data_IF_779273587756
#
_entry.id   IF_779273587756
#
_cell.length_a   1.000
_cell.length_b   1.000
_cell.length_c   1.000
_cell.angle_alpha   90.00
_cell.angle_beta   90.00
_cell.angle_gamma   90.00
#
_symmetry.space_group_name_H-M   'P 1'
#
loop_
_entity.id
_entity.type
_entity.pdbx_description
1 polymer ?
#
# COMPACT_ATOMS: atom_id res chain seq x y z
N UNK A 1 -11.49 -14.58 -1.55
CA UNK A 1 -12.51 -13.33 -0.57
C UNK A 1 -12.65 -12.30 -1.11
N UNK A 2 -13.93 -11.62 -1.39
CA UNK A 2 -14.47 -10.88 -1.74
C UNK A 2 -14.75 -10.06 -0.82
N UNK A 3 -14.33 -8.96 -0.37
CA UNK A 3 -14.64 -7.48 0.29
C UNK A 3 -16.19 -6.91 0.09
N UNK A 4 -16.82 -6.74 0.79
CA UNK A 4 -17.91 -6.09 1.20
C UNK A 4 -18.04 -4.59 -0.01
N UNK A 5 -16.37 -3.75 0.13
CA UNK A 5 -16.44 -2.61 -0.25
C UNK A 5 -15.57 -2.50 -1.40
N UNK A 6 -16.13 -2.18 -2.44
CA UNK A 6 -15.90 -2.22 -4.20
C UNK A 6 -15.27 -1.18 -4.51
N UNK A 7 -13.90 -0.89 -5.01
CA UNK A 7 -13.16 -0.08 -5.50
C UNK A 7 -13.50 0.18 -6.70
N UNK A 8 -13.94 1.22 -7.44
CA UNK A 8 -13.98 1.12 -9.22
C UNK A 8 -12.85 1.62 -10.12
N UNK A 9 -12.65 0.83 -10.71
CA UNK A 9 -11.19 1.87 -11.43
C UNK A 9 -11.28 2.82 -11.89
N UNK A 10 -10.16 3.89 -11.08
CA UNK A 10 -9.75 5.23 -10.99
C UNK A 10 -8.15 5.08 -11.67
N UNK A 11 -7.69 4.33 -12.39
CA UNK A 11 -6.22 3.78 -12.66
C UNK A 11 -6.01 5.68 -13.55
N UNK A 12 -6.50 6.02 -14.33
CA UNK A 12 -6.52 7.33 -14.66
C UNK A 12 -6.43 8.91 -13.58
N UNK A 13 -7.50 8.51 -12.73
CA UNK A 13 -7.03 9.68 -11.24
C UNK A 13 -5.84 9.14 -10.70
N UNK A 14 -5.46 8.11 -10.07
CA UNK A 14 -4.63 7.45 -9.75
C UNK A 14 -3.38 7.66 -10.06
N UNK A 15 -3.38 7.88 -11.61
CA UNK A 15 -2.14 8.24 -11.96
C UNK A 15 -1.56 9.52 -12.43
N UNK A 16 -2.88 10.33 -12.62
CA UNK A 16 -2.69 12.09 -12.44
C UNK A 16 -2.19 12.14 -11.25
N UNK A 17 -2.86 11.71 -10.00
CA UNK A 17 -2.52 12.30 -9.22
C UNK A 17 -0.88 11.76 -8.86
N UNK A 18 -0.58 10.76 -9.17
CA UNK A 18 0.87 10.40 -8.90
C UNK A 18 1.94 11.44 -9.19
N UNK A 19 1.59 11.14 -10.60
CA UNK A 19 2.28 12.64 -11.77
C UNK A 19 2.35 13.85 -11.30
N UNK A 20 1.17 14.15 -10.23
CA UNK A 20 1.16 15.41 -9.55
C UNK A 20 1.59 15.85 -8.71
N UNK A 21 1.85 14.64 -7.74
CA UNK A 21 1.95 15.51 -6.20
C UNK A 21 3.66 14.37 -6.16
N UNK A 22 3.65 13.54 -6.71
CA UNK A 22 4.84 12.45 -6.82
C UNK A 22 6.29 13.08 -6.78
N UNK A 23 7.57 12.16 -7.41
CA UNK A 23 8.85 12.33 -7.46
C UNK A 23 8.95 12.26 -8.93
N UNK A 24 9.94 13.06 -9.54
CA UNK A 24 9.84 12.47 -11.02
C UNK A 24 10.63 10.75 -11.29
N UNK A 25 10.41 9.88 -12.21
CA UNK A 25 10.87 8.60 -12.02
C UNK A 25 12.02 8.91 -12.04
N UNK A 26 12.73 7.87 -11.21
CA UNK A 26 14.53 7.60 -10.71
C UNK A 26 14.56 6.00 -11.72
N UNK A 27 15.44 6.23 -12.68
CA UNK A 27 16.22 5.30 -13.48
C UNK A 27 16.65 3.39 -12.82
N UNK A 28 17.16 3.40 -11.70
CA UNK A 28 17.79 2.62 -11.07
C UNK A 28 17.45 3.13 -9.29
N UNK A 29 17.84 2.07 -8.59
CA UNK A 29 18.50 1.85 -7.53
C UNK A 29 19.38 2.77 -6.57
N UNK A 30 20.16 2.84 -7.64
CA UNK A 30 21.84 3.19 -7.19
C UNK A 30 21.53 5.09 -7.77
N UNK A 31 20.54 5.58 -8.51
CA UNK A 31 20.54 7.10 -8.38
C UNK A 31 19.45 7.31 -7.39
N UNK A 32 18.55 6.39 -6.90
CA UNK A 32 17.68 6.67 -6.06
C UNK A 32 18.66 6.94 -4.14
N UNK A 33 20.03 5.88 -4.24
CA UNK A 33 20.81 6.16 -2.95
C UNK A 33 21.62 7.31 -3.04
N UNK A 34 21.68 8.06 -4.40
CA UNK A 34 22.28 9.48 -4.77
C UNK A 34 21.14 10.63 -4.31
N UNK A 35 19.91 10.32 -4.85
CA UNK A 35 19.04 11.66 -4.94
C UNK A 35 17.27 11.10 -4.69
N UNK A 36 17.37 10.84 -3.30
CA UNK A 36 15.75 10.93 -2.76
C UNK A 36 15.35 11.75 -1.86
N UNK A 37 15.89 13.10 -2.18
CA UNK A 37 15.38 13.84 -1.08
C UNK A 37 13.90 13.98 -0.65
N UNK A 38 13.19 13.98 -1.65
CA UNK A 38 11.64 13.94 -1.57
C UNK A 38 10.77 12.62 -1.30
N UNK A 39 11.76 11.36 -1.20
CA UNK A 39 11.32 10.16 -0.73
C UNK A 39 11.86 9.86 0.63
N UNK A 40 11.19 9.34 1.61
CA UNK A 40 11.25 8.76 2.71
C UNK A 40 11.40 7.02 3.30
N UNK A 41 12.61 6.93 3.62
CA UNK A 41 12.05 5.26 3.66
C UNK A 41 11.52 5.04 4.69
N UNK A 42 10.63 3.78 4.38
CA UNK A 42 9.09 3.02 5.16
C UNK A 42 9.94 2.11 6.05
N UNK A 43 10.47 1.66 6.98
CA UNK A 43 10.71 0.53 7.74
C UNK A 43 9.05 0.04 8.61
N UNK A 44 8.81 -0.93 8.69
CA UNK A 44 7.95 -1.84 9.92
C UNK A 44 8.01 -0.95 11.42
N UNK A 45 6.66 -0.71 11.55
CA UNK A 45 6.08 -0.02 12.82
C UNK A 45 4.99 -0.75 13.52
N UNK A 46 4.73 0.11 14.38
CA UNK A 46 3.45 -0.67 15.35
C UNK A 46 2.01 -1.00 14.45
N UNK A 47 1.75 -0.19 13.55
CA UNK A 47 0.83 -0.37 12.56
C UNK A 47 0.50 -0.50 11.13
N UNK A 48 2.00 -0.90 10.56
CA UNK A 48 2.11 -1.95 9.22
C UNK A 48 3.80 -2.53 9.72
N UNK A 49 3.44 -3.55 9.03
CA UNK A 49 4.59 -4.69 8.18
C UNK A 49 4.79 -4.42 6.93
N UNK A 50 6.07 -4.05 6.72
CA UNK A 50 6.82 -3.83 5.38
C UNK A 50 7.17 -5.58 4.92
N UNK A 51 6.42 -5.99 3.74
CA UNK A 51 6.84 -7.82 3.91
C UNK A 51 8.03 -7.66 3.08
N UNK A 52 8.61 -8.44 2.75
CA UNK A 52 10.19 -9.35 1.65
C UNK A 52 9.41 -8.15 0.56
N UNK A 53 9.98 -7.01 0.15
CA UNK A 53 9.42 -6.48 -1.48
C UNK A 53 10.04 -7.13 -2.99
N UNK A 54 9.39 -6.98 -3.73
CA UNK A 54 9.59 -7.56 -5.13
C UNK A 54 9.33 -6.52 -6.08
N UNK A 55 10.84 -6.18 -6.16
CA UNK A 55 10.54 -5.02 -7.79
C UNK A 55 10.11 -3.72 -7.32
N UNK A 56 10.38 -4.05 -5.60
CA UNK A 56 10.17 -2.53 -5.42
C UNK A 56 11.18 -1.93 -4.13
N UNK A 57 11.30 -0.29 -3.87
CA UNK A 57 11.98 -0.09 -2.39
C UNK A 57 11.04 0.18 -2.10
N UNK A 58 11.39 0.35 -0.35
CA UNK A 58 10.93 1.21 0.77
C UNK A 58 10.85 2.47 1.08
N UNK A 59 10.02 2.87 0.16
CA UNK A 59 10.65 4.49 -0.11
C UNK A 59 9.01 5.24 -0.88
N UNK A 60 8.91 6.01 0.00
CA UNK A 60 7.22 6.48 -0.55
C UNK A 60 8.06 8.47 0.07
N UNK A 61 7.41 9.17 -0.83
CA UNK A 61 7.15 10.20 -0.01
C UNK A 61 6.13 10.73 1.32
N UNK A 62 6.69 11.94 1.58
CA UNK A 62 5.94 11.95 3.21
C UNK A 62 4.64 11.76 3.26
N UNK A 63 3.97 12.19 2.01
CA UNK A 63 2.28 12.09 2.29
C UNK A 63 1.97 10.94 1.87
N UNK A 64 2.78 9.98 1.19
CA UNK A 64 1.89 8.55 0.94
C UNK A 64 2.33 7.77 2.58
N UNK A 65 3.31 8.46 2.94
CA UNK A 65 3.93 7.61 4.10
C UNK A 65 2.70 7.87 5.26
N UNK A 66 3.18 9.13 5.29
CA UNK A 66 1.80 9.54 6.35
C UNK A 66 0.29 9.21 6.19
N UNK A 67 -0.10 9.16 4.90
CA UNK A 67 -1.29 7.96 4.65
C UNK A 67 -1.30 6.72 4.83
N UNK A 68 -0.24 5.84 4.81
CA UNK A 68 0.09 4.65 5.26
C UNK A 68 -0.35 4.46 6.80
N UNK A 69 0.19 5.11 7.40
CA UNK A 69 0.47 5.24 9.19
C UNK A 69 -1.20 5.28 9.65
N UNK A 70 -1.59 6.37 8.54
CA UNK A 70 -3.34 6.99 9.16
C UNK A 70 -4.00 5.21 8.76
N UNK A 71 -3.87 4.35 7.53
CA UNK A 71 -4.79 3.20 7.44
C UNK A 71 -4.19 2.47 8.46
N UNK A 72 -2.87 2.15 8.88
CA UNK A 72 -2.99 1.15 9.81
C UNK A 72 -3.28 1.42 11.13
N UNK A 73 -3.04 2.69 11.68
CA UNK A 73 -4.26 3.84 12.86
C UNK A 73 -5.40 3.27 12.61
N UNK A 74 -6.12 3.89 11.74
CA UNK A 74 -7.96 3.56 11.70
C UNK A 74 -8.05 1.98 11.94
N UNK A 75 -7.09 1.32 10.91
CA UNK A 75 -7.42 -0.11 10.91
C UNK A 75 -7.06 -1.08 12.59
N UNK A 76 -6.20 -0.74 13.69
CA UNK A 76 -6.49 -1.21 14.85
C UNK A 76 -7.15 0.22 15.57
N UNK A 77 -7.78 0.64 15.37
CA UNK A 77 -9.15 1.43 15.86
C UNK A 77 -9.86 0.41 15.84
N UNK A 78 -10.19 0.07 14.51
CA UNK A 78 -12.00 -0.55 14.12
C UNK A 78 -11.78 -1.58 14.57
N UNK A 79 -10.40 -2.84 14.72
CA UNK A 79 -10.29 -3.89 15.40
C UNK A 79 -10.25 -4.16 17.16
N UNK A 80 -9.93 -2.60 17.74
CA UNK A 80 -10.41 -2.11 19.32
C UNK A 80 -11.63 -2.31 19.17
N UNK A 81 -12.06 -1.44 18.82
CA UNK A 81 -13.71 -0.94 19.23
C UNK A 81 -14.27 -2.64 19.01
N UNK A 82 -14.11 -3.19 18.58
CA UNK A 82 -14.89 -5.11 18.38
C UNK A 82 -14.32 -5.99 19.77
N UNK A 83 -13.10 -5.67 20.17
CA UNK A 83 -12.62 -6.33 21.27
C UNK A 83 -11.66 -7.48 20.28
N UNK A 84 -11.45 -6.92 19.19
CA UNK A 84 -10.46 -8.17 18.60
C UNK A 84 -8.67 -8.18 18.61
N UNK A 85 -8.51 -9.06 18.11
CA UNK A 85 -6.91 -8.96 18.87
C UNK A 85 -6.42 -7.83 17.48
N UNK A 86 -4.97 -7.29 18.39
CA UNK A 86 -4.58 -6.57 17.24
C UNK A 86 -3.56 -7.36 16.69
N UNK A 87 -3.86 -6.24 15.22
CA UNK A 87 -2.95 -7.00 13.61
C UNK A 87 -2.57 -5.64 13.46
N UNK A 88 -1.34 -5.79 12.33
CA UNK A 88 -1.09 -4.76 11.51
C UNK A 88 -1.40 -5.26 10.12
N UNK A 89 -1.18 -4.22 9.15
CA UNK A 89 -1.39 -4.20 7.66
C UNK A 89 -0.22 -5.14 7.24
N UNK A 90 0.00 -5.03 6.41
CA UNK A 90 1.18 -5.44 5.24
C UNK A 90 1.09 -4.82 3.91
N UNK A 91 2.29 -4.25 4.09
CA UNK A 91 2.67 -3.32 2.80
C UNK A 91 3.42 -4.52 1.68
N UNK A 92 3.18 -4.45 0.87
CA UNK A 92 3.77 -5.47 -0.27
C UNK A 92 4.34 -5.14 -1.43
N UNK A 93 4.40 -3.67 -1.75
CA UNK A 93 5.19 -2.65 -2.87
C UNK A 93 4.80 -1.20 -2.44
N UNK A 94 5.90 -0.75 -2.79
CA UNK A 94 6.17 0.95 -2.56
C UNK A 94 7.09 1.34 -3.53
N UNK A 95 7.75 2.49 -3.67
CA UNK A 95 8.65 3.08 -5.04
C UNK A 95 9.05 2.09 -5.96
N UNK A 96 9.09 2.17 -7.48
CA UNK A 96 9.96 1.56 -8.07
C UNK A 96 10.80 2.30 -9.19
N UNK A 97 11.39 1.97 -9.48
CA UNK A 97 12.61 2.95 -10.32
C UNK A 97 11.92 2.05 -11.67
N UNK A 98 12.47 3.01 -12.60
CA UNK A 98 12.07 2.26 -14.27
C UNK A 98 12.53 0.83 -14.10
N UNK A 99 13.61 0.69 -13.59
CA UNK A 99 14.72 -1.04 -13.99
C UNK A 99 13.73 -1.82 -13.31
N UNK A 100 13.37 -1.39 -11.73
CA UNK A 100 12.18 -2.28 -10.99
C UNK A 100 11.20 -2.61 -12.19
N UNK A 101 10.57 -2.06 -13.07
CA UNK A 101 9.48 -2.26 -13.99
C UNK A 101 10.11 -2.85 -14.78
N UNK A 102 10.94 -3.21 -15.31
CA UNK A 102 11.81 -3.83 -16.62
C UNK A 102 11.99 -4.90 -16.32
N UNK A 103 12.55 -5.07 -14.56
CA UNK A 103 12.78 -6.67 -13.79
C UNK A 103 10.90 -7.53 -14.40
N UNK A 104 9.86 -6.33 -13.69
CA UNK A 104 8.95 -7.03 -13.01
C UNK A 104 7.89 -7.23 -14.53
N UNK A 105 8.39 -6.45 -15.25
CA UNK A 105 7.38 -6.84 -16.72
C UNK A 105 7.99 -8.43 -17.40
N UNK A 106 9.04 -8.63 -16.86
CA UNK A 106 9.82 -9.96 -17.55
C UNK A 106 8.86 -11.52 -16.60
N UNK A 107 8.55 -10.90 -15.80
CA UNK A 107 7.75 -12.17 -15.00
C UNK A 107 6.23 -11.90 -14.83
N UNK A 108 5.98 -10.60 -15.19
CA UNK A 108 4.56 -9.86 -15.26
C UNK A 108 3.89 -9.35 -16.66
N UNK A 109 3.58 -9.90 -17.74
CA UNK A 109 3.48 -8.96 -18.83
C UNK A 109 2.49 -7.55 -18.65
N UNK A 110 1.96 -8.14 -18.28
CA UNK A 110 0.49 -6.71 -17.38
C UNK A 110 1.17 -5.64 -16.82
N UNK A 111 2.31 -5.94 -16.11
CA UNK A 111 2.96 -4.56 -15.68
C UNK A 111 3.26 -3.10 -16.78
N UNK A 112 2.29 -2.53 -16.48
CA UNK A 112 2.65 -1.41 -17.12
C UNK A 112 3.73 -0.33 -17.37
N UNK A 113 4.18 0.11 -18.17
CA UNK A 113 5.27 1.54 -18.10
C UNK A 113 5.50 2.51 -17.22
N UNK A 114 4.25 2.94 -17.27
CA UNK A 114 3.66 3.87 -16.37
C UNK A 114 2.69 3.65 -15.35
N UNK A 115 3.57 2.93 -14.55
CA UNK A 115 2.78 2.91 -13.24
C UNK A 115 2.83 3.45 -12.60
N UNK A 116 1.95 3.70 -11.13
CA UNK A 116 2.17 4.92 -10.18
C UNK A 116 2.95 4.47 -9.05
N UNK A 117 3.67 3.31 -8.99
CA UNK A 117 4.47 3.33 -8.49
C UNK A 117 6.15 4.00 -8.47
N UNK A 118 5.68 4.12 -9.85
CA UNK A 118 7.26 5.03 -10.57
C UNK A 118 7.28 6.76 -9.58
N UNK A 119 6.57 7.02 -8.91
CA UNK A 119 6.13 8.67 -8.63
C UNK A 119 6.30 8.49 -7.00
N UNK A 120 6.43 7.50 -5.93
CA UNK A 120 6.32 7.53 -4.98
C UNK A 120 5.66 7.64 -3.81
N UNK A 121 4.20 8.01 -4.80
CA UNK A 121 2.92 8.28 -4.19
C UNK A 121 1.63 7.05 -4.15
N UNK A 122 2.64 6.00 -4.60
CA UNK A 122 1.60 4.88 -5.04
C UNK A 122 2.17 3.17 -3.39
N UNK A 123 1.55 2.76 -2.86
CA UNK A 123 2.07 1.62 -2.05
C UNK A 123 0.80 0.56 -2.45
N UNK A 124 0.91 -1.18 -2.12
CA UNK A 124 0.60 -1.78 -2.23
C UNK A 124 -0.13 -2.20 -0.58
N UNK A 125 -1.31 -2.89 -0.46
CA UNK A 125 -1.16 -3.38 0.61
C UNK A 125 -2.12 -4.62 0.72
N UNK A 126 -1.47 -5.80 1.50
CA UNK A 126 -2.58 -6.60 1.33
C UNK A 126 -3.67 -7.08 2.21
N UNK A 127 -4.68 -7.32 1.32
CA UNK A 127 -6.33 -7.84 1.85
C UNK A 127 -6.19 -9.08 2.36
N UNK A 128 -5.40 -9.74 1.77
CA UNK A 128 -5.50 -11.57 2.60
C UNK A 128 -4.72 -12.12 3.37
N UNK A 129 -4.27 -10.95 3.91
CA UNK A 129 -3.23 -11.56 5.12
C UNK A 129 -3.05 -10.32 6.19
N UNK A 130 -2.99 -10.83 7.35
CA UNK A 130 -2.56 -9.53 8.40
C UNK A 130 -1.69 -9.97 9.29
N UNK A 131 -0.64 -8.87 9.62
CA UNK A 131 0.38 -9.33 11.11
C UNK A 131 -0.01 -9.39 12.40
N UNK A 132 -0.61 -10.60 13.15
CA UNK A 132 -1.07 -10.69 14.39
C UNK A 132 0.07 -9.93 15.42
N UNK A 133 -0.15 -9.22 16.40
CA UNK A 133 0.91 -8.69 17.39
C UNK A 133 0.50 -8.50 18.93
N UNK A 134 -0.76 -9.30 19.08
CA UNK A 134 -1.39 -8.84 20.19
C UNK A 134 -1.99 -10.32 20.27
N UNK A 135 -2.21 -10.93 21.85
CA UNK A 135 -2.82 -11.77 21.88
C UNK A 135 -3.60 -12.04 22.90
N UNK A 136 -4.09 -10.54 23.58
CA UNK A 136 -5.52 -10.14 23.96
C UNK A 136 -6.78 -9.97 23.18
N UNK A 137 -7.58 -10.19 23.31
CA UNK A 137 -9.12 -9.74 22.65
C UNK A 137 -9.24 -11.28 21.89
N UNK A 138 -10.76 -11.18 21.40
CA UNK A 138 -11.20 -12.00 20.20
C UNK A 138 -10.90 -12.86 18.77
N UNK A 139 -10.41 -13.91 18.84
CA UNK A 139 -9.81 -14.56 17.74
C UNK A 139 -10.50 -13.63 16.30
N UNK A 140 -10.11 -13.35 15.51
CA UNK A 140 -10.86 -12.95 14.26
C UNK A 140 -10.10 -13.15 12.43
N UNK A 141 -11.18 -13.23 11.93
CA UNK A 141 -10.80 -14.19 10.56
C UNK A 141 -9.96 -13.11 9.79
N UNK A 142 -9.24 -13.30 8.63
CA UNK A 142 -9.03 -12.46 7.60
C UNK A 142 -10.30 -11.95 6.67
N UNK A 143 -11.34 -12.74 6.62
CA UNK A 143 -12.59 -12.20 5.97
C UNK A 143 -13.14 -10.61 6.45
N UNK A 144 -13.08 -11.41 8.18
CA UNK A 144 -13.53 -9.85 9.06
C UNK A 144 -12.32 -8.70 8.88
N UNK A 145 -11.25 -9.16 8.76
CA UNK A 145 -9.95 -8.13 8.75
C UNK A 145 -10.58 -7.05 7.51
N UNK A 146 -10.48 -7.75 6.50
CA UNK A 146 -10.66 -7.47 5.22
C UNK A 146 -11.54 -6.64 4.97
N UNK A 147 -13.07 -6.64 5.00
CA UNK A 147 -13.95 -5.95 5.27
C UNK A 147 -13.78 -4.60 6.13
N UNK A 148 -12.80 -4.89 7.41
CA UNK A 148 -12.39 -3.57 8.51
C UNK A 148 -11.85 -2.87 7.30
N UNK A 149 -10.61 -3.33 6.88
CA UNK A 149 -9.68 -2.51 6.28
C UNK A 149 -10.53 -1.94 4.87
N UNK A 150 -11.00 -2.67 4.39
CA UNK A 150 -12.27 -1.81 3.00
C UNK A 150 -12.65 -0.98 3.22
N UNK A 151 -13.74 -0.60 5.07
CA UNK A 151 -13.90 0.43 4.94
C UNK A 151 -13.29 1.78 5.85
N UNK A 152 -12.31 0.95 6.22
CA UNK A 152 -11.14 2.34 6.76
C UNK A 152 -10.54 3.09 5.72
N UNK A 153 -10.39 2.08 4.64
CA UNK A 153 -9.84 2.72 3.02
C UNK A 153 -10.97 4.02 2.33
N UNK A 154 -12.04 3.33 2.50
CA UNK A 154 -13.35 3.52 1.92
C UNK A 154 -13.65 5.01 2.24
N UNK A 155 -13.65 5.04 3.56
CA UNK A 155 -13.53 6.42 4.37
C UNK A 155 -12.60 7.34 4.00
N UNK A 156 -11.30 7.03 4.08
CA UNK A 156 -10.40 8.33 3.41
C UNK A 156 -10.58 8.13 1.83
N UNK A 157 -11.08 7.62 1.42
CA UNK A 157 -11.05 7.99 -0.17
C UNK A 157 -12.52 8.95 -0.27
N UNK A 158 -13.33 8.56 0.81
CA UNK A 158 -14.49 9.14 0.79
C UNK A 158 -14.21 11.40 1.32
N UNK A 159 -13.36 11.06 2.20
CA UNK A 159 -12.25 12.29 2.56
C UNK A 159 -11.44 12.56 1.33
N UNK A 160 -11.44 12.31 0.65
CA UNK A 160 -10.65 12.79 -0.26
C UNK A 160 -9.06 12.63 0.03
N UNK A 161 -8.55 11.80 0.61
CA UNK A 161 -7.36 11.18 0.75
C UNK A 161 -6.62 10.08 -0.64
N UNK A 162 -6.85 9.63 -0.61
CA UNK A 162 -6.82 8.34 -1.40
C UNK A 162 -7.57 8.25 -2.60
N UNK A 163 -7.18 7.54 -3.97
CA UNK A 163 -7.30 6.60 -4.81
C UNK A 163 -7.33 5.44 -4.70
N UNK A 164 -8.12 4.25 -4.23
CA UNK A 164 -7.87 2.95 -3.68
C UNK A 164 -8.18 2.47 -5.15
N UNK A 165 -7.17 1.14 -5.49
CA UNK A 165 -7.78 0.49 -6.84
C UNK A 165 -7.72 -1.01 -5.99
N UNK A 166 -8.69 -1.70 -6.29
CA UNK A 166 -8.83 -3.19 -5.83
C UNK A 166 -8.22 -4.14 -6.77
N UNK A 167 -7.06 -4.41 -6.58
CA UNK A 167 -5.90 -5.34 -7.48
C UNK A 167 -6.25 -6.86 -7.25
N UNK A 168 -6.63 -7.87 -8.31
CA UNK A 168 -6.86 -9.06 -7.60
C UNK A 168 -5.83 -9.73 -7.79
N UNK A 169 -5.06 -10.07 -6.86
CA UNK A 169 -3.46 -10.79 -6.86
C UNK A 169 -3.90 -12.27 -7.90
N UNK A 170 -3.46 -12.37 -8.83
CA UNK A 170 -3.48 -13.31 -9.79
C UNK A 170 -2.77 -14.44 -8.76
N UNK A 171 -1.85 -14.08 -7.94
CA UNK A 171 -1.09 -15.00 -7.85
C UNK A 171 -0.82 -14.83 -6.08
N UNK A 172 -1.86 -15.64 -5.14
CA UNK A 172 -1.21 -15.55 -3.45
C UNK A 172 0.17 -16.39 -3.27
#
# INVERSE_FOLDING_TARGET
MQSTYQFKDVNGAQLYAAKKYGVTPIDSRAKLENDHRRLKLVESNGYYLVDRLKDSAPYLTKGAKNLLKEIGKRFQEELDKEGYREHRIIVTAMFRTRRDIAIAQQTNSSTNDNSAHLYGTTFDISFSRFNRTGTSGKAVSNETMCNILGKVIYNLREEGECWPIFERAQHC
#
